data_IF_704444689147
#
_entry.id   IF_704444689147
#
_cell.length_a   1.000
_cell.length_b   1.000
_cell.length_c   1.000
_cell.angle_alpha   90.00
_cell.angle_beta   90.00
_cell.angle_gamma   90.00
#
_symmetry.space_group_name_H-M   'P 1'
#
loop_
_entity.id
_entity.type
_entity.pdbx_description
1 polymer ?
#
# COMPACT_ATOMS: atom_id res chain seq x y z
N UNK A 1 -51.06 -25.03 -44.22
CA UNK A 1 -49.89 -26.05 -42.88
C UNK A 1 -48.93 -24.54 -43.09
N UNK A 2 -48.60 -23.68 -42.20
CA UNK A 2 -47.85 -22.32 -42.22
C UNK A 2 -46.61 -22.80 -41.11
N UNK A 3 -45.77 -23.77 -41.86
CA UNK A 3 -43.84 -24.24 -41.82
C UNK A 3 -43.70 -22.78 -40.90
N UNK A 4 -43.38 -23.15 -39.74
CA UNK A 4 -42.67 -21.97 -39.13
C UNK A 4 -41.30 -21.99 -39.17
N UNK A 5 -40.73 -21.19 -39.89
CA UNK A 5 -39.23 -20.95 -40.35
C UNK A 5 -38.31 -21.27 -39.10
N UNK A 6 -38.12 -21.96 -38.37
CA UNK A 6 -37.31 -21.74 -36.98
C UNK A 6 -35.93 -20.86 -37.46
N UNK A 7 -36.53 -19.38 -37.43
CA UNK A 7 -34.85 -18.57 -37.35
C UNK A 7 -33.71 -19.16 -36.65
N UNK A 8 -32.60 -19.53 -37.42
CA UNK A 8 -31.39 -20.01 -36.54
C UNK A 8 -30.81 -18.87 -35.81
N UNK A 9 -31.68 -17.24 -36.08
CA UNK A 9 -30.51 -16.41 -34.98
C UNK A 9 -31.34 -16.48 -33.74
N UNK A 10 -31.71 -17.09 -33.00
CA UNK A 10 -32.64 -17.60 -31.89
C UNK A 10 -31.31 -18.63 -30.88
N UNK A 11 -30.69 -19.52 -31.71
CA UNK A 11 -29.77 -20.32 -31.05
C UNK A 11 -28.01 -19.47 -30.34
N UNK A 12 -27.67 -18.36 -32.06
CA UNK A 12 -26.79 -17.88 -31.84
C UNK A 12 -26.86 -16.44 -30.65
N UNK A 13 -27.69 -15.55 -30.59
CA UNK A 13 -27.81 -14.68 -29.56
C UNK A 13 -27.96 -15.38 -28.36
N UNK A 14 -29.06 -16.89 -27.87
CA UNK A 14 -28.50 -17.18 -26.69
C UNK A 14 -27.07 -17.77 -26.06
N UNK A 15 -26.69 -18.53 -26.70
CA UNK A 15 -25.20 -18.51 -27.01
C UNK A 15 -24.23 -17.40 -26.64
N UNK A 16 -24.46 -16.52 -27.12
CA UNK A 16 -23.73 -15.13 -27.22
C UNK A 16 -24.36 -14.59 -25.93
N UNK A 17 -25.32 -14.68 -25.32
CA UNK A 17 -25.48 -14.09 -23.94
C UNK A 17 -25.26 -14.61 -22.82
N UNK A 18 -25.20 -15.92 -22.97
CA UNK A 18 -24.72 -16.92 -22.15
C UNK A 18 -22.97 -16.54 -21.85
N UNK A 19 -22.47 -16.51 -22.92
CA UNK A 19 -20.75 -16.20 -22.89
C UNK A 19 -20.38 -15.04 -22.20
N UNK A 20 -21.22 -14.01 -22.63
CA UNK A 20 -21.44 -12.59 -22.28
C UNK A 20 -21.90 -12.46 -20.80
N UNK A 21 -22.69 -13.38 -20.61
CA UNK A 21 -23.10 -13.16 -18.79
C UNK A 21 -21.88 -13.83 -18.51
N UNK A 22 -21.29 -14.95 -18.58
CA UNK A 22 -20.28 -15.65 -17.75
C UNK A 22 -18.56 -14.64 -17.90
N UNK A 23 -18.35 -14.15 -18.97
CA UNK A 23 -17.50 -13.11 -18.92
C UNK A 23 -17.55 -12.01 -18.30
N UNK A 24 -18.97 -11.71 -17.74
CA UNK A 24 -19.21 -10.68 -16.75
C UNK A 24 -18.76 -11.37 -15.41
N UNK A 25 -19.30 -12.22 -15.08
CA UNK A 25 -19.01 -12.68 -13.71
C UNK A 25 -17.62 -12.96 -13.74
N UNK A 26 -17.19 -13.35 -14.52
CA UNK A 26 -15.74 -13.36 -14.58
C UNK A 26 -14.82 -11.94 -14.56
N UNK A 27 -15.64 -10.93 -14.74
CA UNK A 27 -14.76 -9.74 -14.65
C UNK A 27 -15.15 -9.21 -13.12
N UNK A 28 -16.26 -9.54 -12.19
CA UNK A 28 -17.01 -8.86 -11.65
C UNK A 28 -16.83 -9.80 -10.35
N UNK A 29 -16.07 -10.87 -10.68
CA UNK A 29 -16.27 -11.63 -9.20
C UNK A 29 -14.74 -11.42 -8.88
N UNK A 30 -13.34 -12.20 -9.99
CA UNK A 30 -12.40 -11.98 -9.82
C UNK A 30 -11.42 -10.92 -9.48
N UNK A 31 -11.95 -9.93 -10.17
CA UNK A 31 -10.86 -8.31 -9.90
C UNK A 31 -11.34 -8.25 -8.35
N UNK A 32 -12.56 -8.00 -7.82
CA UNK A 32 -12.74 -7.55 -6.50
C UNK A 32 -11.65 -8.78 -5.24
N UNK A 33 -11.95 -9.93 -5.97
CA UNK A 33 -10.75 -11.18 -5.26
C UNK A 33 -9.84 -11.06 -5.26
N UNK A 34 -9.07 -10.51 -6.47
CA UNK A 34 -7.86 -10.66 -6.58
C UNK A 34 -7.48 -9.43 -5.92
N UNK A 35 -8.65 -7.86 -5.89
CA UNK A 35 -7.39 -6.58 -5.29
C UNK A 35 -7.83 -6.94 -3.18
N UNK A 36 -8.94 -7.92 -2.75
CA UNK A 36 -8.85 -8.47 -1.73
C UNK A 36 -7.61 -8.73 -1.36
N UNK A 37 -7.11 -9.97 -2.29
CA UNK A 37 -6.13 -10.92 -2.23
C UNK A 37 -4.80 -10.13 -1.88
N UNK A 38 -4.86 -9.04 -2.69
CA UNK A 38 -3.59 -8.19 -3.19
C UNK A 38 -3.54 -7.21 -2.02
N UNK A 39 -4.64 -6.81 -1.44
CA UNK A 39 -4.59 -5.61 -0.14
C UNK A 39 -4.62 -6.95 0.94
N UNK A 40 -4.79 -7.66 1.00
CA UNK A 40 -4.66 -9.00 2.16
C UNK A 40 -3.54 -9.36 2.23
N UNK A 41 -2.51 -10.21 1.23
CA UNK A 41 -0.87 -10.53 1.13
C UNK A 41 -0.14 -8.97 1.34
N UNK A 42 -0.73 -7.97 0.37
CA UNK A 42 -0.51 -6.50 1.05
C UNK A 42 0.04 -6.54 2.53
N UNK A 43 -0.23 -7.25 2.96
CA UNK A 43 0.38 -6.80 4.98
C UNK A 43 1.45 -7.22 4.86
N UNK A 44 2.34 -6.87 4.30
CA UNK A 44 3.83 -6.58 4.62
C UNK A 44 4.71 -7.40 5.79
N UNK A 45 5.74 -8.05 5.99
CA UNK A 45 6.03 -8.24 7.01
C UNK A 45 7.41 -7.54 7.18
N UNK A 46 7.38 -7.09 8.33
CA UNK A 46 8.29 -5.85 9.04
C UNK A 46 9.16 -6.53 9.33
N UNK A 47 10.56 -7.25 9.21
CA UNK A 47 11.50 -8.24 10.18
C UNK A 47 12.09 -6.80 10.64
N UNK A 48 11.99 -6.81 11.88
CA UNK A 48 13.24 -5.53 12.67
C UNK A 48 14.77 -6.74 13.11
N UNK A 49 15.44 -6.83 12.31
CA UNK A 49 16.35 -7.52 12.76
C UNK A 49 17.82 -6.36 13.27
N UNK A 50 18.69 -7.35 14.23
CA UNK A 50 19.56 -6.48 15.13
C UNK A 50 20.30 -5.42 14.41
N UNK A 51 20.76 -5.62 13.23
CA UNK A 51 21.07 -4.72 12.21
C UNK A 51 20.13 -3.84 11.27
N UNK A 52 18.99 -4.28 11.22
CA UNK A 52 18.07 -3.43 9.97
C UNK A 52 16.66 -3.60 10.31
N UNK A 53 15.91 -3.13 9.59
CA UNK A 53 14.59 -3.28 9.27
C UNK A 53 14.64 -3.38 7.65
N UNK A 54 14.17 -4.92 7.89
CA UNK A 54 13.69 -5.74 6.18
C UNK A 54 12.41 -4.99 6.08
N UNK A 55 11.93 -4.92 5.20
CA UNK A 55 10.91 -4.47 4.77
C UNK A 55 10.26 -5.80 3.67
N UNK A 56 10.06 -6.86 3.69
CA UNK A 56 9.67 -8.25 3.22
C UNK A 56 7.99 -7.29 2.51
N UNK A 57 7.98 -6.64 1.60
CA UNK A 57 6.82 -6.17 0.87
C UNK A 57 7.01 -6.52 -0.53
N UNK A 58 5.30 -6.73 -1.29
CA UNK A 58 5.26 -6.82 -2.91
C UNK A 58 5.49 -5.92 -3.40
N UNK A 59 6.73 -5.01 -3.82
CA UNK A 59 6.90 -4.47 -4.88
C UNK A 59 8.06 -3.76 -5.12
N UNK A 60 8.96 -3.79 -6.30
CA UNK A 60 9.91 -3.84 -6.80
C UNK A 60 11.62 -3.91 -6.02
N UNK A 61 11.22 -3.50 -4.88
CA UNK A 61 12.81 -3.23 -4.08
C UNK A 61 12.46 -3.80 -2.66
N UNK A 62 13.02 -5.16 -2.31
CA UNK A 62 12.98 -5.04 -0.67
C UNK A 62 13.74 -3.60 -0.31
N UNK A 63 13.13 -3.30 -0.01
CA UNK A 63 13.93 -1.64 1.49
C UNK A 63 14.37 -2.41 2.32
N UNK A 64 16.11 -2.90 2.35
CA UNK A 64 16.42 -3.20 3.45
C UNK A 64 17.63 -1.35 4.01
N UNK A 65 16.82 -1.27 5.18
CA UNK A 65 17.62 -0.15 6.29
C UNK A 65 18.85 -0.58 7.14
N UNK A 66 19.58 -0.29 6.77
CA UNK A 66 20.69 -0.57 7.81
C UNK A 66 20.87 0.58 8.73
N UNK A 67 20.95 0.50 9.88
CA UNK A 67 20.83 1.40 11.06
C UNK A 67 21.66 1.92 11.63
N UNK A 68 23.00 1.42 11.20
CA UNK A 68 24.41 1.93 11.19
C UNK A 68 24.66 3.03 10.38
N UNK A 69 23.83 2.91 8.88
CA UNK A 69 24.13 3.91 8.32
C UNK A 69 23.08 5.48 8.01
N UNK A 70 22.04 5.56 9.27
CA UNK A 70 21.15 6.42 9.69
C UNK A 70 21.70 7.31 10.41
N UNK A 71 21.41 8.86 9.72
CA UNK A 71 21.85 9.56 9.98
C UNK A 71 21.16 10.42 11.25
N UNK A 72 20.01 10.97 10.69
CA UNK A 72 18.65 11.36 10.59
C UNK A 72 17.63 10.73 10.94
N UNK A 73 16.56 10.45 11.53
CA UNK A 73 15.41 10.01 11.66
C UNK A 73 13.51 10.90 11.94
N UNK A 74 13.13 11.10 11.26
CA UNK A 74 11.91 12.07 11.22
C UNK A 74 10.71 10.94 11.40
N UNK A 75 9.74 11.62 11.33
CA UNK A 75 8.40 11.51 11.91
C UNK A 75 7.45 12.35 10.97
N UNK A 76 6.56 12.25 9.78
CA UNK A 76 5.68 12.77 9.34
C UNK A 76 4.33 11.71 9.23
N UNK A 77 3.35 12.55 10.06
CA UNK A 77 1.77 12.34 9.98
C UNK A 77 1.63 13.36 8.99
N UNK A 78 0.59 12.65 7.84
CA UNK A 78 -0.79 13.03 7.26
C UNK A 78 -1.63 12.37 7.07
N UNK A 79 -2.71 13.57 6.96
CA UNK A 79 -4.40 12.82 7.04
C UNK A 79 -4.24 12.96 6.12
N UNK A 80 -5.17 11.85 5.15
CA UNK A 80 -5.61 11.40 4.08
C UNK A 80 -6.47 12.47 3.75
N UNK A 81 -6.61 13.40 3.18
CA UNK A 81 -7.84 14.70 2.79
C UNK A 81 -7.91 14.16 1.14
N UNK A 82 -8.52 12.62 1.22
CA UNK A 82 -9.49 12.28 -0.04
C UNK A 82 -10.96 11.37 -0.43
N UNK A 83 -11.89 11.80 -1.00
CA UNK A 83 -13.38 11.59 -0.71
C UNK A 83 -13.46 10.29 -2.06
N UNK A 84 -14.79 9.56 -1.86
CA UNK A 84 -14.50 8.58 -3.08
C UNK A 84 -13.75 7.47 -3.05
N UNK A 85 -13.80 6.71 -3.48
CA UNK A 85 -13.37 5.12 -3.75
C UNK A 85 -11.58 5.18 -3.69
N UNK A 86 -11.43 5.93 -4.06
CA UNK A 86 -9.67 6.02 -4.24
C UNK A 86 -9.02 6.75 -2.91
N UNK A 87 -9.98 7.85 -2.69
CA UNK A 87 -9.93 7.89 -1.02
C UNK A 87 -9.68 6.86 0.24
N UNK A 88 -11.00 5.83 0.23
CA UNK A 88 -11.41 5.27 0.55
C UNK A 88 -10.28 3.61 0.58
N UNK A 89 -9.73 3.81 -0.46
CA UNK A 89 -8.45 2.54 -0.57
C UNK A 89 -7.15 3.25 0.10
N UNK A 90 -7.13 4.71 -0.38
CA UNK A 90 -5.94 4.93 0.41
C UNK A 90 -6.00 4.97 1.58
N UNK A 91 -6.66 5.41 2.47
CA UNK A 91 -7.01 4.94 3.59
C UNK A 91 -6.91 3.62 4.23
N UNK A 92 -7.60 2.65 3.61
CA UNK A 92 -7.24 1.44 4.40
C UNK A 92 -5.89 0.65 3.84
N UNK A 93 -5.23 1.56 2.62
CA UNK A 93 -3.68 0.62 2.62
C UNK A 93 -2.83 1.40 3.40
N UNK A 94 -3.60 2.63 4.00
CA UNK A 94 -2.39 3.28 5.10
C UNK A 94 -2.85 2.69 6.23
N UNK A 95 -3.79 2.23 6.77
CA UNK A 95 -4.04 1.87 8.12
C UNK A 95 -5.07 2.84 8.63
N UNK A 96 -5.78 3.77 7.76
CA UNK A 96 -6.75 4.78 8.72
C UNK A 96 -6.61 5.77 7.79
N UNK A 97 -7.29 6.83 8.78
CA UNK A 97 -7.25 8.26 8.04
C UNK A 97 -5.95 9.18 8.51
N UNK A 98 -4.84 8.61 9.01
CA UNK A 98 -3.38 9.27 9.24
C UNK A 98 -2.41 8.13 9.11
N UNK A 99 -1.59 8.79 7.74
CA UNK A 99 -0.85 7.95 7.46
C UNK A 99 0.86 8.48 8.19
N UNK A 100 0.91 7.63 8.86
CA UNK A 100 2.35 7.90 10.26
C UNK A 100 3.52 7.19 8.92
N UNK A 101 4.34 8.25 8.76
CA UNK A 101 5.50 7.92 7.80
C UNK A 101 6.86 7.70 8.94
N UNK A 102 7.78 7.14 8.63
CA UNK A 102 9.10 7.22 8.89
C UNK A 102 10.13 7.20 7.91
N UNK A 103 10.65 8.84 8.24
CA UNK A 103 11.84 8.88 7.09
C UNK A 103 12.84 9.15 7.68
N UNK A 104 13.83 8.36 6.82
CA UNK A 104 15.56 8.86 7.55
C UNK A 104 16.27 8.97 6.01
N UNK A 105 17.12 9.73 6.60
CA UNK A 105 18.44 10.26 5.92
C UNK A 105 19.88 9.69 6.27
N UNK A 106 19.93 8.84 5.22
CA UNK A 106 21.50 8.33 5.58
C UNK A 106 22.17 9.27 5.27
N UNK A 107 23.57 9.15 5.79
CA UNK A 107 25.33 9.46 5.88
C UNK A 107 25.41 9.55 4.47
N UNK A 108 24.93 9.37 3.75
CA UNK A 108 25.32 9.37 1.52
C UNK A 108 24.27 10.10 1.08
N UNK A 109 23.40 10.82 1.82
CA UNK A 109 22.48 12.01 1.81
C UNK A 109 21.05 10.83 1.01
N UNK A 110 20.73 9.86 1.16
CA UNK A 110 19.86 9.02 0.51
C UNK A 110 18.70 9.41 1.74
N UNK A 111 17.46 9.79 1.21
CA UNK A 111 16.10 9.74 1.66
C UNK A 111 15.40 8.45 1.72
N UNK A 112 15.14 7.68 2.96
CA UNK A 112 14.34 6.78 2.90
C UNK A 112 13.29 6.88 3.33
N UNK A 113 11.52 6.33 2.77
CA UNK A 113 10.44 6.36 3.37
C UNK A 113 9.72 4.92 3.66
N UNK A 114 9.31 5.05 4.57
CA UNK A 114 8.71 4.19 5.64
C UNK A 114 7.42 4.19 5.84
N UNK A 115 6.16 3.71 5.47
CA UNK A 115 5.05 3.73 5.84
C UNK A 115 4.98 3.09 6.86
N UNK A 116 4.54 3.34 8.59
CA UNK A 116 4.40 2.87 9.50
C UNK A 116 3.21 2.92 9.99
N UNK A 117 2.35 3.77 9.44
CA UNK A 117 0.56 3.13 9.64
C UNK A 117 0.00 2.12 9.16
N UNK A 118 0.63 1.08 8.07
CA UNK A 118 0.39 0.37 7.36
C UNK A 118 0.15 -1.54 8.63
N UNK A 119 1.19 -0.75 9.44
CA UNK A 119 1.28 -2.30 10.77
C UNK A 119 0.29 -1.95 11.68
N UNK A 120 -0.04 -3.28 12.17
CA UNK A 120 -0.83 -3.13 13.06
C UNK A 120 -0.09 -3.16 14.41
N UNK A 121 0.85 -2.78 14.71
CA UNK A 121 1.81 -2.89 15.99
C UNK A 121 2.82 -1.38 15.55
N UNK A 122 2.80 -0.01 14.76
CA UNK A 122 3.77 0.47 14.00
C UNK A 122 4.09 1.62 15.60
N UNK A 123 3.49 1.58 16.49
CA UNK A 123 3.94 2.11 17.70
C UNK A 123 5.60 1.32 18.61
N UNK A 124 4.95 0.17 18.33
CA UNK A 124 6.62 -1.17 18.66
C UNK A 124 7.59 -1.09 17.81
N UNK A 125 6.92 -1.00 16.34
CA UNK A 125 7.84 -1.00 15.72
C UNK A 125 8.58 0.01 15.69
N UNK A 126 7.85 1.83 15.99
CA UNK A 126 9.15 2.96 15.51
C UNK A 126 9.92 2.91 17.46
N UNK A 127 9.41 2.44 18.19
CA UNK A 127 10.27 2.35 19.36
C UNK A 127 11.59 1.66 19.12
N UNK A 128 11.29 0.40 18.70
CA UNK A 128 12.27 -1.02 18.25
C UNK A 128 13.74 0.07 17.14
N UNK A 129 12.87 0.57 16.28
CA UNK A 129 13.84 1.59 15.43
C UNK A 129 14.72 2.49 16.45
N UNK A 130 14.08 3.37 17.26
CA UNK A 130 14.79 4.51 18.19
C UNK A 130 15.44 4.08 19.01
N UNK A 131 15.32 2.65 19.78
CA UNK A 131 16.44 2.04 20.30
C UNK A 131 17.70 1.11 19.43
N UNK A 132 17.39 0.74 18.34
CA UNK A 132 18.52 0.13 17.62
C UNK A 132 19.28 1.45 16.51
N UNK A 133 18.72 2.66 16.64
CA UNK A 133 19.57 3.59 16.09
C UNK A 133 20.19 4.62 17.10
N UNK A 134 19.51 4.51 18.18
CA UNK A 134 19.95 5.57 19.13
C UNK A 134 19.26 6.86 18.65
N UNK A 135 18.47 7.14 17.77
CA UNK A 135 18.58 8.47 17.30
C UNK A 135 16.57 9.09 17.69
N UNK A 136 16.84 10.19 18.52
CA UNK A 136 15.11 11.16 18.31
C UNK A 136 14.76 11.55 17.13
N UNK A 137 13.67 10.45 16.48
CA UNK A 137 12.64 10.88 15.82
C UNK A 137 12.27 12.55 15.73
N UNK A 138 12.80 13.11 15.05
CA UNK A 138 12.24 14.69 14.37
C UNK A 138 11.35 14.79 13.60
N UNK A 139 9.88 15.59 14.44
CA UNK A 139 9.04 15.83 13.70
C UNK A 139 8.77 16.22 12.69
N UNK A 140 8.30 16.37 11.00
CA UNK A 140 8.20 16.34 10.10
C UNK A 140 6.93 17.02 9.65
N UNK A 141 7.19 18.42 8.96
CA UNK A 141 5.77 19.07 8.22
C UNK A 141 5.99 18.42 6.90
N UNK A 142 4.84 18.69 6.10
CA UNK A 142 4.53 18.59 4.70
C UNK A 142 4.99 19.89 4.34
N UNK A 143 5.87 20.32 3.76
CA UNK A 143 5.93 21.68 2.51
C UNK A 143 5.15 21.14 1.74
N UNK A 144 5.35 22.35 0.25
CA UNK A 144 5.04 22.50 -0.88
C UNK A 144 5.91 21.64 -1.76
N UNK A 145 6.98 21.09 -2.04
CA UNK A 145 8.02 19.64 -2.42
C UNK A 145 7.76 18.16 -2.09
N UNK A 146 7.03 18.67 -0.46
CA UNK A 146 6.88 17.02 0.00
C UNK A 146 7.74 17.62 1.28
N UNK A 147 8.41 16.16 2.36
CA UNK A 147 8.52 16.38 3.71
C UNK A 147 9.74 17.39 3.65
N UNK A 148 9.32 18.12 4.68
CA UNK A 148 10.48 19.18 5.27
C UNK A 148 11.07 18.76 6.90
N UNK A 149 12.27 18.76 6.48
CA UNK A 149 13.04 18.54 7.48
C UNK A 149 13.51 19.88 8.51
N UNK A 150 13.19 19.97 10.03
CA UNK A 150 13.57 20.74 10.69
C UNK A 150 15.37 21.21 10.29
N UNK A 151 15.37 22.82 10.34
CA UNK A 151 17.09 22.94 10.30
C UNK A 151 17.24 22.98 11.71
N UNK A 152 18.36 22.83 11.39
CA UNK A 152 19.14 22.42 13.19
C UNK A 152 20.37 23.67 13.23
#
# INVERSE_FOLDING_TARGET
MAQQDEYPFKASVRKAAVIFGVLLLVLVLPIPMAIYFFVKRGKGRVVVGENGLEVHGFGLWPGRWTFAEIERLGLLEVRMVGGGLGGALARQMNGGDVAVNLMAITRAGKKLKFVLSRYEKHEELMTRVVVATGLTPETLSMGLMGPKWPER
#
